data_IF_980747295268
#
_entry.id   IF_980747295268
#
_cell.length_a   1.000
_cell.length_b   1.000
_cell.length_c   1.000
_cell.angle_alpha   90.00
_cell.angle_beta   90.00
_cell.angle_gamma   90.00
#
_symmetry.space_group_name_H-M   'P 1'
#
loop_
_entity.id
_entity.type
_entity.pdbx_description
1 polymer ?
#
# COMPACT_ATOMS: atom_id res chain seq x y z
N UNK A 1 -2.37 -12.81 11.57
CA UNK A 1 -4.01 -13.16 11.58
C UNK A 1 -3.86 -14.55 10.61
N UNK A 2 -4.11 -15.60 11.38
CA UNK A 2 -5.02 -16.73 10.83
C UNK A 2 -6.60 -16.71 10.05
N UNK A 3 -6.71 -17.32 9.49
CA UNK A 3 -7.79 -17.54 8.82
C UNK A 3 -8.86 -17.51 10.21
N UNK A 4 -9.15 -18.14 11.08
CA UNK A 4 -9.91 -18.19 11.99
C UNK A 4 -9.96 -17.05 12.94
N UNK A 5 -9.29 -15.89 13.13
CA UNK A 5 -9.15 -14.64 13.87
C UNK A 5 -9.88 -13.93 12.70
N UNK A 6 -9.93 -14.17 11.08
CA UNK A 6 -10.49 -13.12 10.18
C UNK A 6 -11.85 -13.74 10.28
N UNK A 7 -12.62 -14.90 10.04
CA UNK A 7 -13.93 -15.53 10.32
C UNK A 7 -14.56 -14.42 11.19
N UNK A 8 -13.85 -14.12 12.64
CA UNK A 8 -14.78 -13.21 13.43
C UNK A 8 -14.70 -12.16 13.12
N UNK A 9 -13.30 -11.19 12.29
CA UNK A 9 -13.96 -10.14 11.61
C UNK A 9 -14.93 -9.82 10.23
N UNK A 10 -14.79 -11.14 9.35
CA UNK A 10 -15.37 -10.81 8.18
C UNK A 10 -16.71 -11.59 8.41
N UNK A 11 -17.04 -11.67 9.81
CA UNK A 11 -18.55 -12.26 9.94
C UNK A 11 -20.19 -12.04 9.26
N UNK A 12 -20.35 -12.50 8.36
CA UNK A 12 -21.41 -12.54 8.27
C UNK A 12 -21.44 -11.53 6.75
N UNK A 13 -20.23 -11.27 6.19
CA UNK A 13 -19.85 -10.61 4.82
C UNK A 13 -19.50 -11.64 4.15
N UNK A 14 -19.86 -11.28 2.67
CA UNK A 14 -19.27 -12.23 1.81
C UNK A 14 -19.43 -11.04 0.58
N UNK A 15 -17.81 -11.57 -0.05
CA UNK A 15 -17.68 -10.89 -1.38
C UNK A 15 -16.48 -11.57 -1.57
N UNK A 16 -16.47 -11.56 -3.19
CA UNK A 16 -15.32 -11.97 -4.35
C UNK A 16 -13.86 -11.33 -3.59
N UNK A 17 -14.02 -10.24 -3.16
CA UNK A 17 -12.87 -8.65 -2.96
C UNK A 17 -13.66 -8.52 -1.93
N UNK A 18 -12.27 -8.11 -0.64
CA UNK A 18 -12.41 -7.54 0.43
C UNK A 18 -11.26 -6.73 0.23
N UNK A 19 -11.52 -5.43 0.09
CA UNK A 19 -10.66 -4.60 -0.13
C UNK A 19 -10.53 -3.51 1.18
N UNK A 20 -9.23 -3.64 2.32
CA UNK A 20 -8.64 -2.53 2.83
C UNK A 20 -7.92 -1.10 2.29
N UNK A 21 -7.15 -1.00 3.26
CA UNK A 21 -6.18 0.14 3.52
C UNK A 21 -5.53 0.26 4.64
N UNK A 22 -5.51 1.82 4.73
CA UNK A 22 -4.70 2.48 6.49
C UNK A 22 -3.05 2.07 6.57
N UNK A 23 -2.95 0.89 6.27
CA UNK A 23 -1.76 0.12 6.67
C UNK A 23 -0.55 0.67 6.09
N UNK A 24 -0.53 1.37 4.45
CA UNK A 24 -0.10 1.95 3.69
C UNK A 24 0.93 1.22 3.05
N UNK A 25 0.56 -0.49 2.82
CA UNK A 25 1.42 -1.72 2.30
C UNK A 25 0.77 -2.18 1.16
N UNK A 26 0.70 -2.93 0.27
CA UNK A 26 0.13 -3.44 -0.57
C UNK A 26 0.26 -4.91 0.07
N UNK A 27 -1.31 -5.55 -0.02
CA UNK A 27 -1.54 -7.00 0.61
C UNK A 27 -2.20 -7.77 -0.46
N UNK A 28 -2.12 -9.08 -0.81
CA UNK A 28 -2.52 -9.86 -1.69
C UNK A 28 -2.99 -11.35 -0.48
N UNK A 29 -3.88 -11.73 0.14
CA UNK A 29 -4.34 -12.80 0.47
C UNK A 29 -5.89 -13.58 0.40
N UNK A 30 -5.03 -15.09 0.01
CA UNK A 30 -6.54 -15.39 0.11
C UNK A 30 -7.07 -15.95 1.34
N UNK A 31 -9.01 -15.41 1.43
CA UNK A 31 -9.43 -15.97 2.66
C UNK A 31 -10.90 -16.51 2.12
N UNK A 32 -11.25 -18.04 2.59
CA UNK A 32 -12.62 -18.75 2.46
C UNK A 32 -13.25 -18.32 0.86
N UNK A 33 -12.33 -18.28 0.16
CA UNK A 33 -13.17 -18.31 -1.47
C UNK A 33 -12.72 -16.56 -1.77
N UNK A 34 -12.57 -15.81 -1.31
CA UNK A 34 -12.52 -14.24 -1.00
C UNK A 34 -11.23 -14.17 -1.25
N UNK A 35 -10.74 -13.05 -1.98
CA UNK A 35 -9.54 -12.43 -1.93
C UNK A 35 -9.17 -11.32 -1.41
N UNK A 36 -8.45 -11.22 0.29
CA UNK A 36 -8.52 -9.33 0.71
C UNK A 36 -7.17 -8.72 0.11
N UNK A 37 -8.00 -7.86 -0.19
CA UNK A 37 -6.39 -7.08 -0.66
C UNK A 37 -6.20 -5.39 -0.72
N UNK A 38 -5.26 -5.27 0.12
CA UNK A 38 -4.76 -3.74 -0.19
C UNK A 38 -3.90 -2.71 -1.11
N UNK A 39 -4.73 -2.09 -1.37
CA UNK A 39 -3.15 -1.32 -2.99
C UNK A 39 -2.41 -1.20 -2.55
N UNK A 40 -2.31 -0.34 -0.83
CA UNK A 40 -0.97 -0.14 -0.86
C UNK A 40 -1.36 1.39 0.01
N UNK A 41 -0.05 2.39 -0.07
CA UNK A 41 -0.36 3.88 -0.40
C UNK A 41 0.04 4.52 -1.85
N UNK A 42 -0.21 5.69 -2.46
CA UNK A 42 0.33 6.36 -3.50
C UNK A 42 0.41 7.41 -2.90
N UNK A 43 0.25 8.04 -1.92
CA UNK A 43 1.15 9.34 -1.41
C UNK A 43 2.00 8.82 -0.23
N UNK A 44 2.39 7.79 0.33
CA UNK A 44 2.87 7.37 1.45
C UNK A 44 3.00 6.00 1.96
N UNK A 45 3.52 5.18 0.79
CA UNK A 45 4.00 3.90 1.03
C UNK A 45 5.44 3.58 2.63
N UNK A 46 5.06 2.14 2.91
CA UNK A 46 6.16 1.86 3.87
C UNK A 46 6.64 0.61 3.59
N UNK A 47 7.87 0.70 3.70
CA UNK A 47 8.61 -0.69 3.72
C UNK A 47 9.46 -0.49 4.51
N UNK A 48 9.86 -1.90 4.57
CA UNK A 48 11.02 -2.24 5.72
C UNK A 48 12.41 -2.94 5.18
N UNK A 49 13.21 -2.14 5.29
CA UNK A 49 14.74 -2.81 4.97
C UNK A 49 14.71 -3.93 6.17
N UNK A 50 15.11 -4.85 5.67
CA UNK A 50 15.83 -6.18 5.96
C UNK A 50 17.22 -6.06 7.13
N UNK A 51 17.81 -5.43 6.03
CA UNK A 51 19.21 -5.45 6.46
C UNK A 51 19.90 -4.34 7.02
N UNK A 52 19.16 -3.03 7.46
CA UNK A 52 19.07 -2.50 8.43
C UNK A 52 18.06 -2.28 9.10
N UNK A 53 16.94 -3.02 8.90
CA UNK A 53 16.04 -3.46 10.23
C UNK A 53 15.17 -1.85 10.51
N UNK A 54 15.06 -0.89 9.67
CA UNK A 54 14.38 0.11 9.63
C UNK A 54 13.09 0.52 8.33
N UNK A 55 11.73 1.05 8.64
CA UNK A 55 10.70 1.70 7.62
C UNK A 55 11.34 2.55 7.21
N UNK A 56 11.04 2.90 6.05
CA UNK A 56 11.59 3.89 4.99
C UNK A 56 10.47 4.34 4.24
N UNK A 57 10.59 5.08 3.70
CA UNK A 57 9.08 5.61 2.17
C UNK A 57 10.06 6.12 1.04
N UNK A 58 9.44 4.75 0.06
CA UNK A 58 9.98 4.85 -1.23
C UNK A 58 9.13 5.72 -2.22
N UNK A 59 10.09 6.35 -2.90
CA UNK A 59 9.30 7.34 -4.00
C UNK A 59 8.84 6.72 -4.98
N UNK A 60 7.29 5.68 -4.41
CA UNK A 60 6.93 4.78 -5.04
C UNK A 60 5.24 4.98 -4.80
N UNK A 61 4.31 4.84 -5.51
CA UNK A 61 2.81 5.54 -5.31
C UNK A 61 2.03 3.85 -5.42
N UNK A 62 2.02 3.35 -4.74
CA UNK A 62 1.01 2.07 -4.68
C UNK A 62 -0.40 2.03 -4.97
N UNK A 63 -0.99 1.02 -5.94
CA UNK A 63 -2.11 0.98 -6.15
C UNK A 63 -2.64 -0.38 -6.64
N UNK A 64 -3.97 -1.00 -7.13
CA UNK A 64 -4.44 -1.78 -7.43
C UNK A 64 -5.33 -1.54 -8.64
N UNK A 65 -5.29 -2.46 -9.52
CA UNK A 65 -6.41 -2.44 -10.73
C UNK A 65 -7.10 -3.75 -10.20
N UNK A 66 -8.35 -3.80 -10.12
CA UNK A 66 -9.23 -5.03 -10.22
C UNK A 66 -9.87 -4.60 -11.65
N UNK A 67 -9.57 -5.95 -12.38
CA UNK A 67 -10.39 -6.44 -13.37
C UNK A 67 -11.44 -7.61 -13.79
N UNK A 68 -13.09 -7.44 -13.71
CA UNK A 68 -13.37 -8.31 -14.04
C UNK A 68 -14.02 -8.60 -15.43
N UNK A 69 -13.68 -9.92 -15.83
CA UNK A 69 -14.09 -10.66 -17.41
C UNK A 69 -13.91 -11.65 -17.55
N UNK A 70 -15.44 -11.95 -18.34
CA UNK A 70 -16.17 -13.28 -18.55
C UNK A 70 -16.19 -14.37 -17.20
N UNK A 71 -16.11 -13.76 -15.89
CA UNK A 71 -15.78 -14.72 -14.92
C UNK A 71 -14.72 -14.45 -14.13
N UNK A 72 -13.46 -14.32 -14.66
CA UNK A 72 -12.42 -14.35 -14.10
C UNK A 72 -11.93 -12.98 -13.71
N UNK A 73 -11.43 -13.02 -12.49
CA UNK A 73 -11.04 -11.70 -11.44
C UNK A 73 -9.69 -11.70 -11.74
N UNK A 74 -9.17 -10.36 -12.18
CA UNK A 74 -7.91 -9.92 -12.19
C UNK A 74 -7.26 -9.01 -10.91
N UNK A 75 -6.46 -9.34 -10.31
CA UNK A 75 -5.95 -8.22 -9.45
C UNK A 75 -4.50 -7.73 -9.21
N UNK A 76 -4.29 -6.51 -10.04
CA UNK A 76 -3.23 -6.53 -10.63
C UNK A 76 -2.51 -4.94 -9.35
N UNK A 77 -1.85 -5.60 -8.54
CA UNK A 77 -1.00 -4.61 -7.85
C UNK A 77 0.31 -3.92 -8.24
N UNK A 78 0.13 -2.32 -8.21
CA UNK A 78 1.47 -1.58 -9.30
C UNK A 78 1.88 -0.61 -8.30
N UNK A 79 3.17 -0.64 -8.52
CA UNK A 79 3.93 0.25 -8.08
C UNK A 79 4.62 1.02 -9.46
N UNK A 80 4.50 2.38 -8.98
CA UNK A 80 5.19 3.45 -10.27
C UNK A 80 6.05 4.65 -9.77
N UNK A 81 7.39 4.12 -10.12
CA UNK A 81 8.36 5.77 -9.29
C UNK A 81 7.46 7.04 -10.04
N UNK A 82 8.63 7.98 -8.97
CA UNK A 82 8.04 9.19 -8.99
C UNK A 82 9.73 9.63 -8.62
N UNK A 83 9.62 11.45 -9.45
CA UNK A 83 10.96 11.65 -8.35
C UNK A 83 10.69 12.25 -7.34
N UNK A 84 11.95 11.73 -6.61
CA UNK A 84 11.85 12.10 -5.07
C UNK A 84 12.21 13.74 -5.22
N UNK A 85 13.15 13.95 -5.85
CA UNK A 85 13.83 15.67 -5.61
C UNK A 85 12.29 16.71 -5.82
N UNK A 86 11.99 16.23 -7.14
CA UNK A 86 10.44 16.68 -7.35
C UNK A 86 9.37 17.03 -6.24
N UNK A 87 9.16 15.78 -5.01
CA UNK A 87 8.64 15.23 -3.91
C UNK A 87 9.10 16.28 -2.95
N UNK A 88 10.29 15.99 -2.29
CA UNK A 88 11.19 16.92 -1.88
C UNK A 88 10.67 18.54 -2.36
N UNK A 89 11.17 19.10 -3.39
CA UNK A 89 10.59 20.64 -3.52
C UNK A 89 9.06 21.20 -3.27
N UNK A 90 7.89 20.00 -3.73
CA UNK A 90 6.81 20.51 -3.63
C UNK A 90 6.56 20.61 -2.14
N UNK A 91 6.82 19.63 -1.16
CA UNK A 91 6.57 19.44 -0.09
C UNK A 91 7.47 20.62 0.73
N UNK A 92 8.50 21.01 0.76
CA UNK A 92 9.65 22.09 0.96
C UNK A 92 8.43 23.28 0.87
N UNK A 93 7.48 23.86 -0.94
CA UNK A 93 7.16 24.69 -0.67
C UNK A 93 5.71 24.81 -0.27
N UNK A 94 5.48 23.82 -0.01
CA UNK A 94 3.77 23.76 0.44
C UNK A 94 2.78 24.44 1.89
N UNK A 95 4.32 24.78 2.86
CA UNK A 95 3.80 25.22 3.92
C UNK A 95 3.61 24.64 5.08
N UNK A 96 3.43 22.98 4.45
CA UNK A 96 3.07 22.17 5.27
C UNK A 96 4.17 22.14 6.98
N UNK A 97 3.79 21.84 8.00
CA UNK A 97 5.04 21.97 9.23
C UNK A 97 5.88 20.95 9.53
N UNK A 98 6.83 21.06 9.91
CA UNK A 98 8.11 19.74 9.83
C UNK A 98 8.86 19.18 8.74
N UNK A 99 8.47 19.83 7.77
CA UNK A 99 8.94 19.21 6.03
C UNK A 99 10.19 18.35 6.31
N UNK A 100 11.11 18.84 6.77
CA UNK A 100 12.39 18.21 6.51
C UNK A 100 12.54 16.79 7.97
N UNK A 101 11.98 17.06 9.05
CA UNK A 101 11.17 15.39 9.83
C UNK A 101 10.69 14.46 8.90
N UNK A 102 9.72 14.94 8.08
CA UNK A 102 8.66 13.90 7.25
C UNK A 102 9.60 13.55 6.09
N UNK A 103 10.82 14.68 4.98
CA UNK A 103 11.35 13.99 4.47
C UNK A 103 12.36 13.63 4.59
N UNK A 104 13.25 13.15 6.48
CA UNK A 104 13.59 12.15 6.46
C UNK A 104 13.75 10.41 6.21
N UNK A 105 12.70 10.06 6.12
CA UNK A 105 12.47 8.96 6.02
C UNK A 105 12.39 8.34 4.73
N UNK A 106 12.06 9.15 3.64
CA UNK A 106 12.36 9.38 2.27
C UNK A 106 13.46 8.94 1.68
N UNK A 107 13.42 7.78 0.72
CA UNK A 107 14.16 7.24 -0.19
C UNK A 107 14.21 7.24 -1.29
N UNK A 108 15.38 7.12 -2.79
CA UNK A 108 14.81 6.94 -4.06
C UNK A 108 14.33 5.44 -3.30
N UNK A 109 13.92 4.99 -4.99
CA UNK A 109 13.92 3.42 -5.06
C UNK A 109 15.13 2.90 -5.56
N UNK A 110 15.07 1.57 -4.87
CA UNK A 110 16.86 0.71 -5.56
C UNK A 110 16.48 -0.14 -6.28
#
# INVERSE_FOLDING_TARGET
>A
MSDEELDGIFAGEQADIMAGGHTHRSLYRWYRGSVIVNPGSVGLPYTYDWQTRQIYNPALAEYALLTREKGTLQVDLRRVSYDLQDLQKAVKASGMPHTDWWLNDWRPEK
#
